data_IF_567877099357
#
_entry.id   IF_567877099357
#
_cell.length_a   1.000
_cell.length_b   1.000
_cell.length_c   1.000
_cell.angle_alpha   90.00
_cell.angle_beta   90.00
_cell.angle_gamma   90.00
#
_symmetry.space_group_name_H-M   'P 1'
#
loop_
_entity.id
_entity.type
_entity.pdbx_description
1 polymer ?
#
# COMPACT_ATOMS: atom_id res chain seq x y z
N UNK A 1 3.94 -14.80 18.72
CA UNK A 1 4.10 -13.47 19.06
C UNK A 1 3.66 -12.75 16.96
N UNK A 2 2.27 -12.15 16.97
CA UNK A 2 1.64 -11.85 16.03
C UNK A 2 2.66 -10.54 15.50
N UNK A 3 3.29 -10.70 13.81
CA UNK A 3 3.98 -9.09 13.66
C UNK A 3 3.25 -7.87 13.77
N UNK A 4 2.32 -8.20 13.11
CA UNK A 4 1.11 -7.31 13.33
C UNK A 4 0.43 -6.31 14.58
N UNK A 5 1.23 -6.49 15.85
CA UNK A 5 1.05 -6.46 16.76
C UNK A 5 1.44 -5.48 17.00
N UNK A 6 0.99 -3.97 17.15
CA UNK A 6 1.44 -3.03 17.22
C UNK A 6 2.48 -1.97 16.49
N UNK A 7 1.90 -2.51 15.25
CA UNK A 7 2.80 -2.13 13.71
C UNK A 7 2.38 -0.49 13.64
N UNK A 8 1.11 -0.01 13.65
CA UNK A 8 0.20 1.09 13.07
C UNK A 8 1.24 2.02 14.26
N UNK A 9 1.29 1.72 15.73
CA UNK A 9 2.13 2.64 16.73
C UNK A 9 3.72 2.81 16.07
N UNK A 10 4.62 1.07 15.73
CA UNK A 10 5.50 1.76 15.62
C UNK A 10 6.11 1.95 14.64
N UNK A 11 5.29 2.33 12.99
CA UNK A 11 5.12 2.79 11.83
C UNK A 11 5.19 4.56 12.40
N UNK A 12 3.80 4.97 13.05
CA UNK A 12 3.70 6.41 13.78
C UNK A 12 5.05 6.91 14.46
N UNK A 13 5.31 6.33 14.96
CA UNK A 13 6.69 6.67 15.88
C UNK A 13 7.92 6.82 15.00
N UNK A 14 7.86 6.54 13.25
CA UNK A 14 9.10 6.64 12.96
C UNK A 14 10.06 5.50 12.79
N UNK A 15 9.78 4.31 13.08
CA UNK A 15 10.26 3.22 12.81
C UNK A 15 10.00 2.90 11.61
N UNK A 16 10.91 2.15 10.94
CA UNK A 16 10.80 1.40 9.74
C UNK A 16 10.40 -0.08 9.32
N UNK A 17 9.99 -0.72 8.59
CA UNK A 17 9.43 -1.94 8.67
C UNK A 17 10.78 -2.46 7.69
N UNK A 18 11.79 -3.61 8.00
CA UNK A 18 12.43 -4.29 7.17
C UNK A 18 12.71 -4.65 6.42
N UNK A 19 13.10 -5.17 5.63
CA UNK A 19 12.71 -6.21 3.94
C UNK A 19 12.22 -7.40 4.59
N UNK A 20 12.98 -7.83 5.58
CA UNK A 20 12.56 -9.68 6.43
C UNK A 20 11.36 -9.53 7.14
N UNK A 21 10.80 -8.37 7.59
CA UNK A 21 9.27 -8.52 8.11
C UNK A 21 8.25 -7.75 6.95
N UNK A 22 8.62 -7.21 6.37
CA UNK A 22 7.67 -6.84 4.93
C UNK A 22 7.62 -8.16 3.91
N UNK A 23 8.06 -8.95 4.23
CA UNK A 23 8.36 -10.31 3.22
C UNK A 23 7.67 -11.10 4.25
N UNK A 24 7.88 -11.09 5.73
CA UNK A 24 7.10 -12.04 6.50
C UNK A 24 5.14 -11.30 6.81
N UNK A 25 5.22 -10.15 6.24
CA UNK A 25 3.92 -9.59 6.00
C UNK A 25 3.12 -9.95 4.65
N UNK A 26 4.27 -10.51 3.64
CA UNK A 26 3.09 -10.92 2.36
C UNK A 26 2.82 -12.61 2.29
N UNK A 27 3.61 -13.02 3.21
CA UNK A 27 3.45 -14.36 3.00
C UNK A 27 2.24 -14.76 4.52
N UNK A 28 1.83 -13.53 4.90
CA UNK A 28 0.78 -13.78 6.22
C UNK A 28 -0.43 -14.99 5.57
N UNK A 29 -1.33 -15.72 6.57
CA UNK A 29 -1.94 -16.91 6.07
C UNK A 29 -3.73 -15.27 5.51
N UNK A 30 -4.25 -16.18 4.73
CA UNK A 30 -6.07 -15.01 4.70
C UNK A 30 -6.30 -14.44 5.29
N UNK A 31 -6.29 -15.23 6.43
CA UNK A 31 -7.50 -14.91 7.88
C UNK A 31 -6.78 -13.57 8.24
N UNK A 32 -5.91 -13.29 8.01
CA UNK A 32 -5.23 -12.59 8.68
C UNK A 32 -4.72 -11.28 7.97
N UNK A 33 -5.45 -11.35 7.00
CA UNK A 33 -5.63 -10.25 6.10
C UNK A 33 -6.24 -8.96 6.20
N UNK A 34 -7.44 -8.93 7.22
CA UNK A 34 -8.22 -8.27 8.37
C UNK A 34 -7.75 -7.38 9.31
N UNK A 35 -6.48 -8.09 9.86
CA UNK A 35 -5.97 -7.64 10.67
C UNK A 35 -4.52 -6.78 10.13
N UNK A 36 -4.24 -7.04 9.02
CA UNK A 36 -3.37 -5.93 8.87
C UNK A 36 -4.03 -4.98 8.04
N UNK A 37 -5.19 -4.85 7.34
CA UNK A 37 -5.85 -4.00 6.81
C UNK A 37 -6.29 -3.04 7.85
N UNK A 38 -6.25 -3.52 9.09
CA UNK A 38 -6.73 -2.64 10.63
C UNK A 38 -5.33 -2.00 10.84
N UNK A 39 -4.56 -2.53 10.51
CA UNK A 39 -3.43 -1.69 11.30
C UNK A 39 -2.62 -0.38 9.98
N UNK A 40 -2.69 -1.05 8.99
CA UNK A 40 -2.92 -0.42 7.54
C UNK A 40 -3.91 0.88 7.79
N UNK A 41 -5.01 0.92 7.97
CA UNK A 41 -6.05 2.22 7.94
C UNK A 41 -5.35 2.60 9.80
N UNK A 42 -4.68 2.25 10.95
CA UNK A 42 -4.53 3.35 11.63
C UNK A 42 -3.95 4.05 11.20
N UNK A 43 -2.64 3.78 10.55
CA UNK A 43 -1.75 4.36 9.50
C UNK A 43 -1.86 5.60 8.75
N UNK A 44 -2.82 5.15 7.81
CA UNK A 44 -3.63 6.09 6.86
C UNK A 44 -4.58 7.36 8.16
N UNK A 45 -5.09 7.12 9.01
CA UNK A 45 -6.24 7.49 9.47
C UNK A 45 -5.20 8.69 10.23
N UNK A 46 -3.96 8.47 11.22
CA UNK A 46 -3.65 9.35 11.91
C UNK A 46 -2.82 10.33 10.80
N UNK A 47 -1.89 9.86 9.65
CA UNK A 47 -1.23 10.87 8.74
C UNK A 47 -2.49 11.79 8.27
N UNK A 48 -3.60 11.23 7.62
CA UNK A 48 -4.69 12.03 6.49
C UNK A 48 -6.00 12.04 7.11
N UNK A 49 -6.37 11.70 7.85
CA UNK A 49 -7.77 11.61 9.14
C UNK A 49 -8.36 11.27 8.44
N UNK A 50 -9.63 11.72 8.02
CA UNK A 50 -11.00 11.24 6.51
C UNK A 50 -10.93 12.45 5.50
N UNK A 51 -9.30 12.76 4.88
CA UNK A 51 -9.36 13.53 3.78
C UNK A 51 -9.11 12.62 2.58
N UNK A 52 -9.28 12.78 1.98
CA UNK A 52 -9.11 12.26 0.39
C UNK A 52 -8.29 13.35 -0.72
N UNK A 53 -7.51 13.20 -1.64
CA UNK A 53 -6.74 13.52 -2.40
C UNK A 53 -7.36 13.48 -3.69
N UNK A 54 -8.07 14.27 -4.59
CA UNK A 54 -8.04 13.45 -6.00
C UNK A 54 -7.10 14.45 -7.20
N UNK A 55 -6.56 13.64 -7.56
CA UNK A 55 -5.82 14.00 -8.74
C UNK A 55 -6.31 13.58 -10.34
N UNK A 56 -6.45 14.94 -10.84
CA UNK A 56 -6.87 14.37 -12.46
C UNK A 56 -6.12 14.24 -13.00
N UNK A 57 -5.93 12.77 -13.91
CA UNK A 57 -5.47 11.98 -14.93
C UNK A 57 -5.71 12.64 -16.36
N UNK A 58 -5.03 13.12 -17.23
CA UNK A 58 -5.61 13.85 -18.64
C UNK A 58 -4.31 13.00 -19.35
N UNK A 59 -5.51 11.74 -19.95
CA UNK A 59 -4.55 10.84 -20.81
C UNK A 59 -4.72 11.80 -22.36
N UNK A 60 -3.72 13.13 -22.38
CA UNK A 60 -3.36 13.55 -23.88
C UNK A 60 -2.79 12.09 -24.74
N UNK A 61 -3.93 11.58 -26.07
CA UNK A 61 -3.42 10.93 -27.12
C UNK A 61 -2.26 11.02 -27.65
N UNK A 62 -1.17 10.84 -27.79
CA UNK A 62 0.01 11.29 -28.40
C UNK A 62 0.49 9.52 -29.01
N UNK A 63 -0.17 9.63 -30.43
CA UNK A 63 -0.04 8.68 -31.57
C UNK A 63 2.11 8.46 -31.61
N UNK A 64 2.54 7.42 -31.34
CA UNK A 64 3.26 7.15 -31.65
C UNK A 64 4.24 6.01 -30.19
N UNK A 65 3.43 4.89 -29.69
CA UNK A 65 3.79 4.07 -28.54
C UNK A 65 4.37 2.64 -29.49
N UNK A 66 5.29 2.47 -30.07
CA UNK A 66 6.33 1.13 -29.81
C UNK A 66 5.99 0.00 -28.75
N UNK A 67 5.06 -0.18 -29.09
CA UNK A 67 4.88 -1.56 -27.61
C UNK A 67 5.37 -2.41 -27.63
N UNK A 68 6.04 -2.16 -26.64
CA UNK A 68 7.16 -3.73 -26.07
C UNK A 68 6.47 -4.23 -24.78
N UNK A 69 5.71 -3.59 -24.04
CA UNK A 69 4.93 -3.72 -22.34
C UNK A 69 3.90 -5.14 -22.66
N UNK A 70 4.76 -6.22 -22.14
CA UNK A 70 3.81 -7.56 -22.05
C UNK A 70 2.16 -7.40 -21.51
N UNK A 71 2.19 -6.18 -20.57
CA UNK A 71 0.59 -6.37 -19.70
C UNK A 71 -0.02 -4.46 -19.61
N UNK A 72 0.08 -4.31 -20.96
CA UNK A 72 -0.16 -2.95 -20.91
C UNK A 72 -1.78 -2.75 -21.55
N UNK A 73 -3.15 -3.38 -21.22
CA UNK A 73 -3.86 -2.70 -21.72
C UNK A 73 -4.11 -1.31 -21.88
N UNK A 74 -4.63 -0.37 -22.85
CA UNK A 74 -4.92 1.13 -23.27
C UNK A 74 -5.77 1.49 -22.35
N UNK A 75 -6.22 2.26 -21.51
CA UNK A 75 -7.29 3.10 -20.84
C UNK A 75 -7.84 3.66 -21.84
#
# INVERSE_FOLDING_TARGET
MNILNNLAERVINGEKISKEEGLKILQLPDDMVMDLVEEASKIREYFFKNEMEFCSLINAKMEDALKTAHFAPVI
#
